data_IF_205303671412
#
_entry.id   IF_205303671412
#
_cell.length_a   1.000
_cell.length_b   1.000
_cell.length_c   1.000
_cell.angle_alpha   90.00
_cell.angle_beta   90.00
_cell.angle_gamma   90.00
#
_symmetry.space_group_name_H-M   'P 1'
#
loop_
_entity.id
_entity.type
_entity.pdbx_description
1 polymer ?
#
# COMPACT_ATOMS: atom_id res chain seq x y z
N UNK A 1 -14.98 5.57 -21.40
CA UNK A 1 -14.51 5.12 -19.60
C UNK A 1 -13.65 5.82 -19.22
N UNK A 2 -14.16 6.06 -17.59
CA UNK A 2 -13.65 7.33 -17.22
C UNK A 2 -12.25 6.88 -16.35
N UNK A 3 -11.07 7.53 -17.07
CA UNK A 3 -9.69 7.54 -16.50
C UNK A 3 -9.03 7.94 -15.14
N UNK A 4 -9.82 7.11 -14.66
CA UNK A 4 -10.07 7.37 -12.27
C UNK A 4 -8.47 8.49 -12.20
N UNK A 5 -7.39 7.30 -12.94
CA UNK A 5 -5.93 8.05 -12.30
C UNK A 5 -5.34 9.09 -13.33
N UNK A 6 -6.30 9.57 -14.34
CA UNK A 6 -6.08 10.72 -14.75
C UNK A 6 -6.13 11.96 -13.97
N UNK A 7 -7.78 11.87 -13.52
CA UNK A 7 -8.41 12.74 -13.15
C UNK A 7 -8.02 12.82 -11.45
N UNK A 8 -7.51 11.91 -11.07
CA UNK A 8 -6.81 12.10 -9.73
C UNK A 8 -5.24 12.57 -9.81
N UNK A 9 -4.28 12.38 -10.91
CA UNK A 9 -3.14 13.07 -11.62
C UNK A 9 -3.43 14.77 -11.53
N UNK A 10 -4.70 15.30 -12.02
CA UNK A 10 -4.96 16.31 -11.97
C UNK A 10 -5.49 17.20 -11.21
N UNK A 11 -5.79 16.63 -9.99
CA UNK A 11 -6.29 17.39 -8.63
C UNK A 11 -4.97 16.57 -7.79
N UNK A 12 -4.22 16.22 -8.08
CA UNK A 12 -2.92 16.52 -7.27
C UNK A 12 -2.05 17.55 -7.64
N UNK A 13 -2.16 17.52 -9.17
CA UNK A 13 -1.45 18.43 -9.42
C UNK A 13 -1.57 19.86 -9.44
N UNK A 14 -3.07 20.31 -9.49
CA UNK A 14 -3.85 21.17 -8.81
C UNK A 14 -3.63 21.44 -7.58
N UNK A 15 -3.42 20.92 -6.75
CA UNK A 15 -3.12 20.84 -5.37
C UNK A 15 -1.88 21.21 -5.32
N UNK A 16 -1.08 20.77 -5.72
CA UNK A 16 0.54 20.82 -5.61
C UNK A 16 0.62 22.67 -6.19
N UNK A 17 0.20 23.07 -7.05
CA UNK A 17 0.17 24.13 -7.57
C UNK A 17 -0.20 25.16 -6.68
N UNK A 18 -1.00 25.36 -6.62
CA UNK A 18 -1.92 25.65 -5.14
C UNK A 18 -0.95 25.83 -3.89
N UNK A 19 -0.24 24.87 -3.68
CA UNK A 19 0.55 24.78 -1.97
C UNK A 19 1.66 25.60 -2.74
N UNK A 20 2.57 25.51 -3.74
CA UNK A 20 3.58 26.38 -4.09
C UNK A 20 3.51 27.72 -4.51
N UNK A 21 2.46 28.01 -4.72
CA UNK A 21 1.88 29.48 -5.13
C UNK A 21 1.24 30.02 -3.66
N UNK A 22 0.94 29.36 -2.74
CA UNK A 22 0.72 30.28 -1.40
C UNK A 22 1.99 29.62 -0.36
N UNK A 23 2.74 28.98 -0.88
CA UNK A 23 3.99 29.65 0.08
C UNK A 23 4.65 30.82 -0.38
N UNK A 24 4.67 31.24 -1.86
CA UNK A 24 5.29 31.91 -2.39
C UNK A 24 4.55 33.49 -1.54
N UNK A 25 3.33 33.45 -2.13
CA UNK A 25 2.37 34.47 -1.54
C UNK A 25 2.59 34.94 0.55
N UNK A 26 2.71 33.69 0.94
CA UNK A 26 3.15 33.71 2.07
C UNK A 26 4.70 34.03 2.56
N UNK A 27 5.15 33.76 1.29
CA UNK A 27 7.12 34.56 1.56
C UNK A 27 6.68 35.60 1.57
N UNK A 28 6.16 36.65 0.69
CA UNK A 28 6.34 37.63 0.40
C UNK A 28 5.33 38.68 1.27
N UNK A 29 4.51 38.01 1.48
CA UNK A 29 3.88 38.95 3.01
C UNK A 29 4.85 39.16 4.28
N UNK A 30 5.50 37.95 4.60
CA UNK A 30 6.34 37.92 5.54
C UNK A 30 7.42 39.32 5.34
N UNK A 31 8.31 39.26 4.12
CA UNK A 31 9.06 39.91 3.61
C UNK A 31 8.32 41.44 3.75
N UNK A 32 7.52 41.65 3.23
CA UNK A 32 6.76 43.18 2.96
C UNK A 32 6.41 43.69 4.78
N UNK A 33 6.39 42.77 5.25
CA UNK A 33 5.85 43.31 6.73
C UNK A 33 7.14 43.24 7.43
N UNK A 34 8.18 42.77 7.36
CA UNK A 34 9.55 43.01 7.76
C UNK A 34 10.18 44.17 7.05
N UNK A 35 10.18 44.64 5.71
CA UNK A 35 10.50 45.66 5.28
C UNK A 35 9.73 46.94 5.95
N UNK A 36 8.19 46.65 6.24
CA UNK A 36 7.50 47.88 6.86
C UNK A 36 7.78 48.47 8.29
N UNK A 37 9.03 47.24 9.08
CA UNK A 37 9.03 47.44 10.53
C UNK A 37 10.73 48.04 10.22
N UNK A 38 11.46 47.97 9.01
CA UNK A 38 12.76 48.36 8.66
C UNK A 38 12.48 49.78 8.75
N UNK A 39 11.61 49.47 8.10
CA UNK A 39 11.30 51.80 8.02
C UNK A 39 11.18 52.29 8.86
N UNK A 40 12.32 53.04 9.66
CA UNK A 40 12.24 53.67 10.62
C UNK A 40 10.84 55.03 10.11
N UNK A 41 10.10 55.40 11.32
CA UNK A 41 8.78 56.25 11.42
C UNK A 41 9.37 57.64 11.04
N UNK A 42 9.09 58.17 9.58
CA UNK A 42 9.92 59.69 9.24
C UNK A 42 8.31 60.34 9.26
N UNK A 43 7.97 60.93 9.38
CA UNK A 43 6.73 61.40 8.31
C UNK A 43 6.38 61.12 6.81
N UNK A 44 7.81 61.21 5.47
CA UNK A 44 7.98 60.73 4.66
C UNK A 44 7.66 58.89 4.23
N UNK A 45 8.12 58.56 5.45
CA UNK A 45 8.11 57.03 5.65
C UNK A 45 6.72 56.42 5.54
N UNK A 46 5.94 57.02 6.07
CA UNK A 46 4.89 56.05 7.55
C UNK A 46 3.76 55.97 5.93
N UNK A 47 3.50 56.68 4.50
CA UNK A 47 2.83 56.20 3.52
C UNK A 47 2.96 54.46 3.11
N UNK A 48 4.18 54.95 3.02
CA UNK A 48 4.76 53.55 2.71
C UNK A 48 4.77 52.44 3.35
N UNK A 49 4.83 52.70 4.53
CA UNK A 49 4.52 51.52 5.45
C UNK A 49 3.54 51.38 5.26
N UNK A 50 2.50 52.38 5.98
CA UNK A 50 1.19 51.27 5.43
C UNK A 50 0.61 50.96 3.62
N UNK A 51 1.38 51.18 2.71
CA UNK A 51 1.35 50.33 1.98
C UNK A 51 1.72 49.46 1.67
N UNK A 52 3.28 49.10 2.13
CA UNK A 52 3.48 47.75 2.23
C UNK A 52 2.88 46.66 3.30
N UNK A 53 2.03 47.20 4.10
CA UNK A 53 1.04 46.89 5.12
C UNK A 53 0.28 46.18 4.44
N UNK A 54 -0.89 47.16 3.51
CA UNK A 54 -1.59 46.79 3.03
C UNK A 54 -1.82 45.77 2.06
N UNK A 55 -0.65 45.60 0.82
CA UNK A 55 0.02 45.15 0.17
C UNK A 55 0.24 43.37 0.61
N UNK A 56 0.81 43.25 2.18
CA UNK A 56 1.21 42.47 2.58
C UNK A 56 0.15 41.50 2.98
N UNK A 57 -0.73 42.13 4.08
CA UNK A 57 -2.26 41.71 4.16
C UNK A 57 -3.29 41.25 2.66
N UNK A 58 -3.02 41.59 1.43
CA UNK A 58 -3.47 40.84 0.32
C UNK A 58 -2.73 39.54 0.18
N UNK A 59 -1.22 39.78 0.36
CA UNK A 59 -1.15 38.12 0.13
C UNK A 59 -1.55 37.45 1.08
N UNK A 60 -1.52 37.71 2.46
CA UNK A 60 -1.53 36.90 3.56
C UNK A 60 -3.31 36.63 3.31
N UNK A 61 -4.22 36.90 2.85
CA UNK A 61 -5.37 36.56 2.06
C UNK A 61 -5.47 35.87 1.00
N UNK A 62 -4.28 35.84 0.18
CA UNK A 62 -4.23 34.93 -0.89
C UNK A 62 -3.71 33.98 -0.59
N UNK A 63 -2.37 33.75 0.46
CA UNK A 63 -2.03 32.56 0.97
C UNK A 63 -3.20 31.77 1.65
N UNK A 64 -4.07 32.22 2.53
CA UNK A 64 -4.81 31.34 2.99
C UNK A 64 -6.09 30.84 2.13
N UNK A 65 -6.47 31.68 0.67
CA UNK A 65 -7.38 31.16 0.34
C UNK A 65 -6.99 30.06 -1.20
N UNK A 66 -5.51 30.30 -1.31
CA UNK A 66 -4.58 29.34 -2.09
C UNK A 66 -4.17 27.81 -1.28
N UNK A 67 -4.17 27.89 0.12
CA UNK A 67 -4.43 26.62 1.14
C UNK A 67 -5.19 25.82 1.48
N UNK A 68 -6.51 26.96 1.50
CA UNK A 68 -7.73 25.94 1.34
C UNK A 68 -8.12 25.54 0.16
N UNK A 69 -7.78 26.01 -1.05
CA UNK A 69 -8.00 25.62 -2.16
C UNK A 69 -7.24 24.02 -2.20
N UNK A 70 -5.74 24.42 -2.31
CA UNK A 70 -4.65 23.35 -2.29
C UNK A 70 -5.67 22.48 -1.27
N UNK A 71 -5.90 21.60 -0.56
CA UNK A 71 -6.65 21.53 1.33
C UNK A 71 -8.00 20.73 0.11
N UNK A 72 -8.80 21.27 -0.38
CA UNK A 72 -10.17 21.30 -1.34
C UNK A 72 -9.70 19.95 -2.19
N UNK A 73 -8.69 20.43 -3.20
CA UNK A 73 -8.29 19.65 -4.25
C UNK A 73 -6.93 18.58 -3.65
N UNK A 74 -6.70 18.60 -2.95
CA UNK A 74 -6.30 17.07 -2.11
C UNK A 74 -7.76 16.16 -1.48
N UNK A 75 -8.31 16.33 -0.94
CA UNK A 75 -9.49 16.01 -0.36
C UNK A 75 -9.78 15.25 -1.61
N UNK A 76 -10.44 16.07 -2.68
CA UNK A 76 -10.85 15.53 -3.73
C UNK A 76 -9.71 14.37 -4.49
N UNK A 77 -8.53 14.34 -4.09
CA UNK A 77 -7.57 13.12 -5.17
C UNK A 77 -7.77 12.10 -4.46
N UNK A 78 -7.77 12.29 -2.74
CA UNK A 78 -7.91 10.72 -2.32
C UNK A 78 -9.19 10.36 -2.25
N UNK A 79 -10.21 10.87 -2.37
CA UNK A 79 -11.77 10.73 -1.98
C UNK A 79 -11.51 9.73 -3.41
N UNK A 80 -11.66 10.71 -4.74
CA UNK A 80 -11.39 9.86 -5.77
C UNK A 80 -10.62 8.42 -5.77
N UNK A 81 -9.57 8.35 -4.94
CA UNK A 81 -8.49 7.53 -5.08
C UNK A 81 -9.39 6.29 -4.55
N UNK A 82 -9.85 6.59 -3.18
CA UNK A 82 -10.50 5.94 -2.40
C UNK A 82 -11.44 4.90 -3.41
N UNK A 83 -12.29 5.88 -4.15
CA UNK A 83 -13.42 5.31 -4.59
C UNK A 83 -12.68 4.56 -6.06
N UNK A 84 -11.68 4.44 -6.66
CA UNK A 84 -11.14 3.87 -7.36
C UNK A 84 -10.47 2.43 -6.74
N UNK A 85 -10.25 2.32 -5.91
CA UNK A 85 -9.67 1.26 -4.96
C UNK A 85 -11.04 0.36 -4.50
N UNK A 86 -11.78 1.01 -4.00
CA UNK A 86 -13.33 0.54 -4.02
C UNK A 86 -13.68 -0.25 -5.46
N UNK A 87 -13.70 0.83 -6.45
CA UNK A 87 -14.15 -0.17 -7.80
C UNK A 87 -13.27 -1.22 -7.80
N UNK A 88 -11.95 -1.35 -8.06
CA UNK A 88 -11.20 -2.46 -7.75
C UNK A 88 -11.42 -3.72 -7.16
N UNK A 89 -12.04 -3.64 -5.74
CA UNK A 89 -12.44 -4.42 -4.93
C UNK A 89 -13.73 -5.04 -4.74
N UNK A 90 -15.10 -4.16 -5.50
CA UNK A 90 -16.12 -4.27 -5.43
C UNK A 90 -16.93 -4.58 -7.07
N UNK A 91 -17.67 -5.50 -7.36
CA UNK A 91 -18.13 -5.52 -8.53
C UNK A 91 -19.06 -3.77 -8.81
N UNK A 92 -18.39 -3.37 -9.80
CA UNK A 92 -18.77 -2.26 -10.82
C UNK A 92 -19.95 -1.58 -11.04
N UNK A 93 -21.06 -1.98 -9.68
CA UNK A 93 -22.30 -1.49 -10.27
C UNK A 93 -23.06 -0.25 -8.71
N UNK A 94 -22.40 0.02 -7.88
CA UNK A 94 -23.09 0.95 -7.17
C UNK A 94 -22.58 2.53 -7.33
N UNK A 95 -21.00 2.53 -7.73
CA UNK A 95 -20.34 4.08 -7.75
C UNK A 95 -20.75 4.98 -9.09
N UNK A 96 -21.48 4.37 -9.82
CA UNK A 96 -21.74 5.13 -10.87
C UNK A 96 -22.79 6.20 -11.29
N UNK A 97 -23.43 6.27 -9.94
CA UNK A 97 -24.89 6.98 -9.59
C UNK A 97 -24.55 7.54 -8.84
N UNK A 98 -23.31 7.63 -7.75
CA UNK A 98 -22.74 8.91 -7.25
C UNK A 98 -21.66 9.89 -7.67
N UNK A 99 -21.62 9.33 -8.78
CA UNK A 99 -20.39 10.19 -9.93
C UNK A 99 -20.84 11.34 -11.04
N UNK A 100 -22.67 10.90 -11.33
CA UNK A 100 -22.64 11.70 -12.45
C UNK A 100 -23.04 13.21 -11.88
N UNK A 101 -23.13 13.40 -10.76
CA UNK A 101 -23.12 14.65 -10.06
C UNK A 101 -21.91 15.82 -9.72
N UNK A 102 -20.45 14.75 -9.70
CA UNK A 102 -19.23 15.93 -10.09
C UNK A 102 -19.01 15.85 -11.12
N UNK A 103 -19.72 15.72 -12.81
CA UNK A 103 -18.98 16.04 -13.91
C UNK A 103 -19.98 17.55 -14.47
N UNK A 104 -19.09 18.73 -14.82
CA UNK A 104 -19.18 19.17 -16.16
C UNK A 104 -18.31 19.07 -17.03
N UNK A 105 -18.37 18.53 -18.27
CA UNK A 105 -18.08 18.71 -19.74
C UNK A 105 -16.61 18.35 -19.64
N UNK A 106 -16.71 16.91 -20.41
CA UNK A 106 -15.53 16.05 -21.34
C UNK A 106 -15.18 16.56 -22.15
N UNK A 107 -14.03 17.04 -22.87
CA UNK A 107 -13.40 17.33 -24.17
C UNK A 107 -12.21 16.92 -24.14
N UNK A 108 -11.44 15.99 -24.56
CA UNK A 108 -10.48 15.39 -25.08
C UNK A 108 -9.79 15.19 -23.78
N UNK A 109 -8.55 14.03 -24.04
CA UNK A 109 -7.56 13.29 -24.33
C UNK A 109 -7.30 11.51 -23.79
N UNK A 110 -6.43 11.38 -24.97
CA UNK A 110 -5.97 10.23 -25.53
C UNK A 110 -4.59 9.72 -25.06
N UNK A 111 -4.24 8.74 -24.45
CA UNK A 111 -3.00 7.72 -24.92
C UNK A 111 -1.92 8.33 -23.89
N UNK A 112 -1.54 7.88 -22.29
CA UNK A 112 -0.15 7.74 -22.58
C UNK A 112 0.14 6.59 -21.39
N UNK A 113 0.45 5.56 -22.08
CA UNK A 113 1.53 4.50 -21.48
C UNK A 113 1.85 4.11 -20.46
N UNK A 114 1.84 3.09 -19.83
CA UNK A 114 2.35 2.49 -18.68
C UNK A 114 3.75 2.46 -18.75
N UNK A 115 3.93 3.15 -17.75
CA UNK A 115 5.70 3.32 -16.93
C UNK A 115 6.22 2.60 -16.01
N UNK A 116 6.54 1.51 -16.18
CA UNK A 116 7.15 0.29 -15.02
C UNK A 116 8.41 1.53 -14.30
N UNK A 117 7.88 1.82 -13.06
CA UNK A 117 8.98 2.43 -12.06
C UNK A 117 10.23 1.57 -11.85
N UNK A 118 11.27 1.70 -12.26
CA UNK A 118 12.51 1.19 -11.71
C UNK A 118 12.71 1.73 -10.43
N UNK A 119 12.37 1.23 -9.12
CA UNK A 119 12.56 2.30 -8.41
C UNK A 119 13.59 0.94 -7.35
N UNK A 120 15.09 1.47 -7.06
CA UNK A 120 16.12 0.45 -6.16
C UNK A 120 15.77 0.76 -5.03
N UNK A 121 14.46 0.73 -4.36
CA UNK A 121 14.12 1.07 -3.17
C UNK A 121 13.47 0.16 -2.58
N UNK A 122 12.87 -1.09 -2.94
CA UNK A 122 12.51 -2.26 -2.07
C UNK A 122 12.87 -3.04 -2.61
N UNK A 123 13.53 -4.44 -1.48
CA UNK A 123 13.75 -5.45 -1.64
C UNK A 123 12.32 -6.40 -1.49
N UNK A 124 11.41 -6.30 -2.86
CA UNK A 124 10.50 -7.23 -2.57
C UNK A 124 11.28 -9.13 -2.49
N UNK A 125 10.86 -10.27 -1.84
CA UNK A 125 10.95 -11.48 -2.27
C UNK A 125 10.71 -11.94 -3.70
N UNK A 126 11.75 -12.69 -4.75
CA UNK A 126 11.10 -13.14 -5.47
C UNK A 126 9.68 -14.08 -5.68
N UNK A 127 8.86 -13.70 -6.22
CA UNK A 127 7.48 -14.53 -6.58
C UNK A 127 6.60 -14.40 -5.23
N UNK A 128 5.85 -13.47 -4.99
CA UNK A 128 4.55 -13.62 -4.42
C UNK A 128 3.30 -13.12 -4.88
N UNK A 129 2.18 -13.50 -5.02
CA UNK A 129 0.83 -13.14 -5.56
C UNK A 129 0.39 -11.56 -5.74
N UNK A 130 0.15 -10.84 -6.44
CA UNK A 130 -0.01 -9.19 -6.40
C UNK A 130 -0.55 -8.68 -5.23
N UNK A 131 -1.49 -9.38 -4.97
CA UNK A 131 -2.35 -9.06 -3.80
C UNK A 131 -0.95 -8.79 -2.50
N UNK A 132 -0.71 -10.28 -2.13
CA UNK A 132 0.70 -10.54 -1.43
C UNK A 132 1.94 -10.07 -1.05
N UNK A 133 2.41 -9.79 -2.63
CA UNK A 133 3.19 -8.15 -3.31
C UNK A 133 3.03 -6.88 -3.09
N UNK A 134 1.68 -6.71 -3.17
CA UNK A 134 1.41 -5.40 -2.64
C UNK A 134 1.51 -5.09 -1.10
N UNK A 135 0.95 -6.29 -0.33
CA UNK A 135 0.93 -6.48 1.40
C UNK A 135 2.31 -5.99 1.67
N UNK A 136 3.53 -6.53 1.02
CA UNK A 136 4.97 -6.54 1.34
C UNK A 136 5.32 -5.50 1.14
N UNK A 137 5.06 -4.81 0.23
CA UNK A 137 5.42 -3.44 0.11
C UNK A 137 4.79 -2.20 0.86
N UNK A 138 3.37 -2.59 1.10
CA UNK A 138 3.12 -1.42 2.21
C UNK A 138 3.43 -2.06 3.93
N UNK A 139 4.02 -2.88 3.75
CA UNK A 139 4.42 -3.60 5.14
C UNK A 139 5.88 -2.79 5.05
N UNK A 140 6.77 -3.11 4.10
CA UNK A 140 7.99 -2.50 4.06
C UNK A 140 7.78 -1.14 4.04
N UNK A 141 7.05 -0.04 3.20
CA UNK A 141 6.37 0.75 3.34
C UNK A 141 6.13 1.48 5.16
N UNK A 142 5.24 0.94 5.55
CA UNK A 142 4.71 1.07 7.29
C UNK A 142 6.33 0.54 7.95
N UNK A 143 6.89 -0.25 7.54
CA UNK A 143 8.10 -0.64 8.55
C UNK A 143 9.24 0.71 8.37
N UNK A 144 9.35 1.63 7.73
CA UNK A 144 10.34 2.52 6.86
C UNK A 144 9.60 3.52 7.77
N UNK A 145 8.09 4.15 7.51
CA UNK A 145 8.01 4.98 7.35
C UNK A 145 7.11 5.29 9.08
N UNK A 146 7.04 4.45 10.05
CA UNK A 146 6.61 4.56 11.20
C UNK A 146 7.76 5.07 12.03
N UNK A 147 9.22 4.59 11.81
CA UNK A 147 10.32 5.08 11.96
C UNK A 147 10.65 6.34 11.60
N UNK A 148 10.87 6.69 10.39
CA UNK A 148 10.87 8.19 9.84
C UNK A 148 10.04 9.13 10.42
N UNK A 149 8.76 9.05 10.57
CA UNK A 149 7.72 9.69 11.21
C UNK A 149 7.67 9.81 12.61
N UNK A 150 8.25 8.95 13.41
CA UNK A 150 9.02 9.31 14.56
C UNK A 150 9.60 10.33 15.17
N UNK A 151 10.95 10.21 13.67
CA UNK A 151 12.12 10.69 14.14
C UNK A 151 11.55 12.02 13.89
N UNK A 152 10.75 12.36 12.79
CA UNK A 152 10.72 14.00 12.27
C UNK A 152 9.40 14.28 13.66
N UNK A 153 8.52 13.50 13.84
CA UNK A 153 7.86 14.35 15.32
C UNK A 153 8.54 14.84 15.84
N UNK A 154 9.56 13.71 16.92
CA UNK A 154 10.48 14.15 18.00
C UNK A 154 11.51 14.86 17.75
N UNK A 155 11.78 15.43 16.05
CA UNK A 155 12.59 16.22 16.40
C UNK A 155 11.56 17.67 16.69
N UNK A 156 10.61 17.95 15.92
CA UNK A 156 9.78 19.01 15.57
C UNK A 156 9.03 19.17 17.06
N UNK A 157 8.73 18.63 17.59
CA UNK A 157 8.42 18.32 19.03
C UNK A 157 9.62 19.51 19.76
N UNK A 158 10.99 18.87 19.85
CA UNK A 158 11.63 19.31 20.70
C UNK A 158 11.61 21.16 20.12
N UNK A 159 11.97 21.39 18.76
CA UNK A 159 11.90 22.56 18.47
C UNK A 159 10.26 23.60 18.84
N UNK A 160 9.31 22.71 19.62
CA UNK A 160 7.95 23.36 19.90
C UNK A 160 8.31 24.46 20.77
N UNK A 161 9.32 24.20 21.91
CA UNK A 161 9.23 25.16 23.13
C UNK A 161 10.34 25.91 22.35
N UNK A 162 10.63 26.20 21.71
CA UNK A 162 11.93 27.05 21.27
C UNK A 162 11.32 27.78 20.28
N UNK A 163 9.98 27.33 19.08
CA UNK A 163 9.23 28.46 18.27
C UNK A 163 7.79 28.93 19.42
N UNK A 164 7.37 28.17 20.31
CA UNK A 164 6.61 29.40 21.45
C UNK A 164 7.62 30.42 21.82
N UNK A 165 8.62 29.89 22.30
CA UNK A 165 9.61 31.30 22.61
C UNK A 165 9.77 32.23 21.60
N UNK A 166 10.03 31.87 20.80
CA UNK A 166 10.69 32.49 19.47
C UNK A 166 9.18 33.63 19.29
N UNK A 167 7.69 33.00 19.24
CA UNK A 167 6.39 33.02 19.37
C UNK A 167 5.77 34.47 20.29
N UNK A 168 6.42 33.82 21.49
CA UNK A 168 5.95 34.92 22.13
C UNK A 168 6.81 36.24 22.54
N UNK A 169 7.85 35.82 22.46
CA UNK A 169 8.82 36.85 22.31
C UNK A 169 8.40 38.13 21.17
N UNK A 170 8.02 37.34 20.04
CA UNK A 170 7.88 38.58 18.91
C UNK A 170 6.47 39.15 19.74
N UNK A 171 5.38 38.11 20.15
CA UNK A 171 4.37 39.12 20.26
C UNK A 171 4.43 40.19 21.55
N UNK A 172 5.66 40.19 22.48
CA UNK A 172 6.43 40.93 23.35
C UNK A 172 6.79 41.93 23.14
N UNK A 173 8.05 41.97 22.25
CA UNK A 173 8.36 42.90 21.39
C UNK A 173 7.15 44.01 20.51
N UNK A 174 6.70 42.68 19.92
CA UNK A 174 5.34 43.89 19.65
C UNK A 174 4.70 44.56 20.18
N UNK A 175 4.23 44.57 21.34
CA UNK A 175 3.82 45.36 22.63
C UNK A 175 4.09 46.56 23.09
N UNK A 176 5.81 45.98 23.03
CA UNK A 176 6.55 47.07 23.97
C UNK A 176 7.22 48.26 23.08
N UNK A 177 7.74 47.89 21.72
CA UNK A 177 8.15 48.52 20.83
C UNK A 177 7.15 49.49 19.56
N UNK A 178 5.88 48.88 19.93
CA UNK A 178 5.09 49.58 18.81
C UNK A 178 3.85 50.30 19.69
N UNK A 179 3.99 50.33 20.97
CA UNK A 179 3.18 51.28 21.61
C UNK A 179 3.54 52.84 21.50
N UNK A 180 4.75 52.91 21.43
CA UNK A 180 5.14 54.33 21.12
C UNK A 180 4.58 55.32 19.95
N UNK A 181 4.03 54.26 18.82
CA UNK A 181 3.75 54.83 17.49
C UNK A 181 2.57 54.65 17.07
N UNK A 182 1.10 55.26 17.55
CA UNK A 182 -0.18 54.91 17.25
C UNK A 182 -0.57 54.73 15.74
N UNK A 183 0.24 55.00 15.05
CA UNK A 183 0.51 55.11 13.26
C UNK A 183 0.53 53.86 12.89
N UNK A 184 0.90 52.64 13.61
CA UNK A 184 1.26 51.73 13.47
C UNK A 184 0.32 50.56 13.54
N UNK A 185 -0.90 50.56 14.32
CA UNK A 185 -2.26 49.81 14.55
C UNK A 185 -2.20 48.75 13.92
N UNK A 186 -2.38 49.42 12.39
CA UNK A 186 -2.50 47.94 11.14
C UNK A 186 -1.46 46.98 11.23
N UNK A 187 -0.02 47.09 11.11
CA UNK A 187 0.85 46.91 10.90
C UNK A 187 1.19 45.87 12.27
N UNK A 188 0.38 46.07 12.95
CA UNK A 188 0.31 45.65 14.36
C UNK A 188 -0.11 44.30 14.17
N UNK A 189 -2.00 44.55 14.19
CA UNK A 189 -2.67 43.72 14.10
C UNK A 189 -2.15 42.52 12.55
N UNK A 190 -1.86 42.98 11.89
CA UNK A 190 -0.99 42.27 10.54
C UNK A 190 0.12 41.26 10.74
N UNK A 191 0.94 41.54 11.61
CA UNK A 191 2.32 40.90 12.04
C UNK A 191 1.27 39.67 12.97
N UNK A 192 0.47 39.86 14.20
CA UNK A 192 -0.03 39.08 14.75
C UNK A 192 -0.66 38.48 14.22
N UNK A 193 -1.41 38.16 13.09
CA UNK A 193 -2.14 37.29 12.13
C UNK A 193 -1.37 36.87 11.32
N UNK A 194 -0.07 37.00 11.08
CA UNK A 194 0.98 36.42 10.31
C UNK A 194 1.72 35.01 11.31
N UNK A 195 2.03 35.61 12.14
CA UNK A 195 2.90 34.74 13.73
C UNK A 195 1.51 33.90 13.95
N UNK A 196 0.47 34.16 13.87
CA UNK A 196 -0.34 33.20 14.54
C UNK A 196 -0.50 31.77 13.66
N UNK A 197 -1.20 32.46 12.02
CA UNK A 197 -0.82 31.65 11.45
C UNK A 197 0.43 30.84 10.78
N UNK A 198 1.49 31.08 11.03
CA UNK A 198 2.94 30.14 11.08
C UNK A 198 2.71 29.65 12.11
N UNK A 199 2.65 29.73 13.55
CA UNK A 199 2.23 29.04 14.77
C UNK A 199 1.17 28.18 14.42
N UNK A 200 -0.02 28.07 13.86
CA UNK A 200 -1.08 27.37 13.54
C UNK A 200 -0.19 26.26 12.47
N UNK A 201 0.14 26.60 11.85
CA UNK A 201 0.64 25.59 11.21
C UNK A 201 1.87 24.78 11.36
N UNK A 202 2.74 25.00 11.87
CA UNK A 202 3.61 24.15 12.50
C UNK A 202 3.17 23.32 14.11
N UNK A 203 2.03 23.69 14.86
CA UNK A 203 1.04 23.11 15.19
C UNK A 203 0.59 21.49 14.67
N UNK A 204 -0.14 22.18 13.71
CA UNK A 204 -0.66 21.22 12.37
C UNK A 204 -0.30 20.08 11.98
N UNK A 205 1.43 20.49 11.69
CA UNK A 205 2.32 19.41 10.98
C UNK A 205 3.05 18.84 12.14
N UNK A 206 2.74 19.14 13.28
CA UNK A 206 3.03 18.10 14.60
C UNK A 206 2.29 17.09 14.66
N UNK A 207 0.85 17.67 14.96
CA UNK A 207 -0.14 16.43 14.78
C UNK A 207 -0.11 15.56 13.88
N UNK A 208 -0.40 16.31 12.87
CA UNK A 208 -0.52 15.39 11.43
C UNK A 208 0.59 14.24 11.21
N UNK A 209 2.02 14.51 12.03
CA UNK A 209 3.35 13.69 12.00
C UNK A 209 3.09 12.64 13.01
N UNK A 210 2.20 13.45 14.08
CA UNK A 210 1.74 12.19 14.85
C UNK A 210 0.48 11.14 14.23
N UNK A 211 -0.12 11.19 14.02
CA UNK A 211 -1.47 10.59 13.35
C UNK A 211 -1.08 9.98 12.00
N UNK A 212 0.27 10.44 11.27
CA UNK A 212 0.51 9.49 10.20
C UNK A 212 1.15 8.31 11.00
N UNK A 213 2.72 8.50 12.25
CA UNK A 213 3.03 7.80 13.01
C UNK A 213 2.36 6.59 13.52
N UNK A 214 0.99 6.91 14.12
CA UNK A 214 0.31 6.14 14.84
C UNK A 214 -0.68 4.99 13.78
N UNK A 215 -1.11 5.77 13.03
CA UNK A 215 -1.57 5.07 11.53
C UNK A 215 -0.40 3.86 11.13
N UNK A 216 0.75 4.03 10.80
CA UNK A 216 1.29 3.59 10.08
C UNK A 216 1.65 2.23 11.14
N UNK A 217 1.88 2.83 12.33
CA UNK A 217 2.32 1.62 13.36
C UNK A 217 0.96 0.58 13.47
N UNK A 218 -0.52 1.07 13.32
CA UNK A 218 -1.54 0.27 13.44
C UNK A 218 -1.13 -0.96 12.38
N UNK A 219 -1.40 -0.23 11.24
CA UNK A 219 -1.46 -1.16 9.91
C UNK A 219 0.15 -1.55 10.08
N UNK A 220 0.79 -1.86 10.18
CA UNK A 220 2.30 -2.03 10.30
C UNK A 220 1.55 -3.19 11.34
N UNK A 221 1.57 -3.20 12.50
CA UNK A 221 1.21 -4.47 13.30
C UNK A 221 -0.20 -5.69 12.89
N UNK A 222 -0.64 -4.69 12.30
CA UNK A 222 -2.11 -5.60 11.98
C UNK A 222 -1.63 -6.19 10.44
N UNK A 223 -0.61 -5.97 9.59
CA UNK A 223 -0.13 -6.55 8.56
C UNK A 223 0.92 -7.48 8.64
N UNK A 224 1.75 -7.86 9.54
CA UNK A 224 2.73 -8.75 10.11
C UNK A 224 2.15 -9.31 11.24
N UNK A 225 1.00 -9.30 11.80
CA UNK A 225 -0.07 -10.13 12.92
C UNK A 225 -1.06 -10.76 11.65
N UNK A 226 -1.58 -10.61 10.89
CA UNK A 226 -2.43 -11.53 9.56
C UNK A 226 -2.17 -11.33 8.16
N UNK A 227 -0.85 -12.46 7.90
CA UNK A 227 0.22 -11.98 6.87
C UNK A 227 -0.89 -12.81 5.20
N UNK A 228 -2.04 -13.16 5.85
CA UNK A 228 -3.12 -13.99 4.65
C UNK A 228 -3.94 -12.96 5.36
N UNK A 229 -4.03 -11.39 4.67
CA UNK A 229 -5.89 -10.82 4.54
C UNK A 229 -6.50 -11.56 3.44
N UNK A 230 -7.17 -11.47 3.47
CA UNK A 230 -8.67 -12.03 2.28
C UNK A 230 -8.92 -10.53 2.16
N UNK A 231 -9.51 -10.63 0.59
CA UNK A 231 -9.33 -10.17 -0.07
C UNK A 231 -10.15 -8.53 0.45
N UNK A 232 -11.13 -8.95 1.64
CA UNK A 232 -11.90 -7.84 2.01
C UNK A 232 -11.03 -7.38 3.39
N UNK A 233 -10.16 -8.32 4.16
CA UNK A 233 -9.30 -7.73 5.04
C UNK A 233 -8.05 -6.95 4.19
N UNK A 234 -7.07 -6.97 3.28
CA UNK A 234 -6.14 -6.44 2.88
C UNK A 234 -6.86 -5.18 1.88
N UNK A 235 -7.93 -4.72 1.07
CA UNK A 235 -8.64 -3.94 1.07
C UNK A 235 -8.95 -2.86 1.69
N UNK A 236 -9.29 -3.06 3.44
CA UNK A 236 -9.63 -1.98 4.41
C UNK A 236 -7.78 -1.47 4.58
N UNK A 237 -7.32 -2.26 4.93
CA UNK A 237 -5.82 -1.99 5.57
C UNK A 237 -5.30 -0.85 4.50
N UNK A 238 -5.41 -1.62 3.36
CA UNK A 238 -4.72 -0.50 2.08
C UNK A 238 -5.50 0.57 1.71
N UNK A 239 -6.70 0.11 2.47
CA UNK A 239 -7.68 2.05 1.84
C UNK A 239 -6.98 2.62 3.07
N UNK A 240 -6.88 2.59 4.83
CA UNK A 240 -6.48 3.48 5.52
C UNK A 240 -4.82 3.99 5.26
N UNK A 241 -4.16 3.02 4.78
CA UNK A 241 -2.71 2.71 4.38
C UNK A 241 -2.55 4.34 3.37
N UNK A 242 -3.53 4.08 2.44
CA UNK A 242 -3.74 5.13 1.32
C UNK A 242 -4.07 6.53 1.81
N UNK A 243 -5.27 6.81 2.72
CA UNK A 243 -5.57 7.76 3.59
C UNK A 243 -4.38 8.52 4.19
N UNK A 244 -3.70 7.52 4.95
CA UNK A 244 -2.55 7.57 6.04
C UNK A 244 -1.61 8.58 5.03
N UNK A 245 -1.00 7.86 4.00
CA UNK A 245 -0.25 8.74 2.94
C UNK A 245 -0.95 9.83 2.68
N UNK A 246 -1.55 10.05 2.31
CA UNK A 246 -2.10 11.45 0.87
C UNK A 246 -2.39 12.30 2.15
N UNK A 247 -2.19 12.19 3.78
CA UNK A 247 -2.52 13.04 4.13
C UNK A 247 -1.36 13.48 5.63
N UNK A 248 -0.34 12.59 5.19
CA UNK A 248 1.09 12.65 5.81
C UNK A 248 1.72 14.20 5.47
N UNK A 249 2.68 14.25 6.55
CA UNK A 249 3.27 15.01 5.73
C UNK A 249 4.73 14.68 5.36
N UNK A 250 4.97 15.55 4.38
CA UNK A 250 6.52 14.88 3.60
C UNK A 250 7.74 14.89 4.76
N UNK A 251 8.57 13.82 4.28
CA UNK A 251 9.54 13.29 5.28
C UNK A 251 10.87 13.79 4.30
N UNK A 252 11.66 14.78 4.82
CA UNK A 252 12.95 15.07 3.93
C UNK A 252 13.64 13.83 3.23
N UNK A 253 13.64 14.17 2.23
CA UNK A 253 15.21 13.09 1.29
C UNK A 253 15.70 12.48 2.26
N UNK A 254 17.06 13.76 2.80
CA UNK A 254 17.98 13.48 3.47
C UNK A 254 17.95 12.28 4.71
N UNK A 255 16.54 12.26 5.04
CA UNK A 255 16.59 11.30 6.32
C UNK A 255 16.40 9.90 6.15
N UNK A 256 15.93 9.68 4.44
CA UNK A 256 16.35 8.00 3.91
C UNK A 256 17.15 7.76 3.72
N UNK A 257 18.32 8.76 2.93
CA UNK A 257 19.29 8.66 3.23
C UNK A 257 20.66 7.97 4.35
N UNK A 258 20.05 8.92 5.55
CA UNK A 258 20.90 9.37 6.65
C UNK A 258 20.67 7.79 7.17
N UNK A 259 19.31 7.09 6.98
CA UNK A 259 18.58 5.77 7.85
C UNK A 259 18.23 4.74 6.84
N UNK A 260 18.72 5.01 5.80
CA UNK A 260 18.94 3.84 4.83
C UNK A 260 18.90 2.51 4.98
N UNK A 261 20.48 2.78 5.75
CA UNK A 261 21.32 1.19 5.54
C UNK A 261 20.68 0.67 6.78
N UNK A 262 20.40 1.58 7.84
CA UNK A 262 19.80 0.91 9.22
C UNK A 262 18.73 0.22 8.67
N UNK A 263 17.38 1.26 8.09
CA UNK A 263 16.17 0.58 7.52
C UNK A 263 16.09 -0.68 6.69
N UNK A 264 16.81 -0.93 6.00
CA UNK A 264 17.54 -2.04 4.94
C UNK A 264 18.27 -3.20 6.10
N UNK A 265 18.98 -2.82 7.02
CA UNK A 265 19.31 -4.23 7.41
C UNK A 265 18.10 -4.62 8.71
N UNK A 266 17.48 -3.67 8.84
CA UNK A 266 16.85 -3.96 9.94
C UNK A 266 14.85 -4.68 9.14
N UNK A 267 14.95 -4.17 7.70
CA UNK A 267 14.00 -5.18 6.92
C UNK A 267 14.37 -6.16 6.75
N UNK A 268 15.32 -6.73 6.60
CA UNK A 268 15.96 -8.18 6.02
C UNK A 268 15.72 -9.00 7.08
N UNK A 269 16.57 -8.74 8.37
CA UNK A 269 16.10 -9.68 9.19
C UNK A 269 14.40 -10.03 9.43
N UNK A 270 13.77 -9.15 9.58
CA UNK A 270 12.18 -9.04 9.76
C UNK A 270 11.96 -9.81 8.59
N UNK A 271 12.02 -9.76 7.36
CA UNK A 271 11.84 -10.89 6.68
C UNK A 271 12.46 -12.13 7.11
N UNK A 272 13.67 -12.64 7.15
CA UNK A 272 13.95 -13.71 7.45
C UNK A 272 13.81 -14.07 8.37
N UNK A 273 13.35 -13.72 9.68
CA UNK A 273 12.85 -14.31 11.08
C UNK A 273 11.78 -14.20 11.54
N UNK A 274 10.82 -13.37 10.90
CA UNK A 274 9.29 -12.88 11.57
C UNK A 274 8.23 -13.27 10.18
N UNK A 275 8.65 -12.97 9.07
CA UNK A 275 7.97 -13.05 8.04
C UNK A 275 7.92 -14.55 7.69
N UNK A 276 8.99 -15.02 7.07
CA UNK A 276 10.04 -16.63 6.04
C UNK A 276 9.13 -17.48 7.33
N UNK A 277 8.93 -17.46 8.90
CA UNK A 277 8.85 -18.70 9.55
C UNK A 277 7.52 -18.78 10.17
N UNK A 278 6.38 -17.59 10.02
CA UNK A 278 5.29 -17.64 10.70
C UNK A 278 4.26 -18.09 9.80
N UNK A 279 3.93 -18.14 8.28
CA UNK A 279 2.71 -18.01 7.65
C UNK A 279 2.54 -19.50 6.37
N UNK A 280 3.88 -19.62 6.21
CA UNK A 280 3.33 -20.44 4.46
C UNK A 280 3.31 -21.93 4.79
N UNK A 281 4.46 -22.24 5.64
CA UNK A 281 4.46 -23.59 6.45
C UNK A 281 3.53 -24.31 7.36
N UNK A 282 3.28 -23.17 8.07
CA UNK A 282 1.32 -23.22 9.15
C UNK A 282 0.53 -23.40 8.67
N UNK A 283 0.38 -22.31 7.90
CA UNK A 283 -1.05 -22.29 6.87
C UNK A 283 -1.10 -23.22 5.79
N UNK A 284 0.00 -23.77 5.60
CA UNK A 284 -0.02 -24.77 3.74
C UNK A 284 -0.33 -25.93 5.12
N UNK A 285 0.19 -26.17 6.31
CA UNK A 285 -0.29 -27.55 7.41
C UNK A 285 -1.62 -27.63 7.52
N UNK A 286 -2.15 -26.44 7.85
CA UNK A 286 -3.10 -26.18 8.39
C UNK A 286 -4.66 -26.24 7.15
N UNK A 287 -4.32 -26.14 5.83
CA UNK A 287 -5.04 -26.00 4.59
C UNK A 287 -4.89 -27.69 4.52
N UNK A 288 -4.06 -28.28 4.73
CA UNK A 288 -4.03 -29.77 4.24
C UNK A 288 -4.60 -30.80 4.99
N UNK A 289 -4.92 -30.22 6.56
CA UNK A 289 -5.52 -30.65 7.60
C UNK A 289 -6.80 -30.54 7.01
N UNK A 290 -7.45 -29.09 6.89
CA UNK A 290 -8.74 -29.52 6.04
C UNK A 290 -9.27 -29.97 5.18
N UNK A 291 -8.25 -30.25 4.21
CA UNK A 291 -8.46 -30.96 2.99
C UNK A 291 -8.45 -32.61 3.64
N UNK A 292 -7.53 -33.01 4.17
CA UNK A 292 -7.84 -34.27 4.79
C UNK A 292 -8.91 -34.68 5.12
N UNK A 293 -9.60 -34.00 6.14
CA UNK A 293 -10.47 -33.98 6.86
C UNK A 293 -12.14 -33.83 6.19
N UNK A 294 -11.77 -33.12 4.71
CA UNK A 294 -12.86 -33.05 4.13
C UNK A 294 -13.21 -34.06 3.17
N UNK A 295 -11.65 -34.90 2.94
CA UNK A 295 -12.00 -35.94 2.01
C UNK A 295 -11.84 -37.41 2.50
N UNK A 296 -11.16 -37.37 3.65
CA UNK A 296 -11.27 -38.51 4.67
C UNK A 296 -13.14 -38.73 5.40
N UNK A 297 -13.65 -37.66 5.29
CA UNK A 297 -15.40 -37.69 5.70
C UNK A 297 -15.89 -38.34 4.25
N UNK A 298 -15.41 -38.06 3.15
CA UNK A 298 -16.26 -39.07 2.04
C UNK A 298 -16.20 -40.35 1.96
N UNK A 299 -17.36 -40.69 1.92
CA UNK A 299 -17.52 -42.40 2.00
C UNK A 299 -16.96 -43.26 0.66
N UNK A 300 -16.62 -42.58 0.05
CA UNK A 300 -15.71 -43.68 -1.14
C UNK A 300 -14.33 -43.71 -1.15
N UNK A 301 -13.65 -43.13 -0.17
CA UNK A 301 -11.71 -43.31 0.06
C UNK A 301 -11.28 -42.69 -1.25
N UNK A 302 -11.07 -41.26 -1.28
CA UNK A 302 -10.85 -40.13 -2.64
C UNK A 302 -8.82 -41.01 -1.92
N UNK A 303 -8.94 -41.41 -3.57
CA UNK A 303 -7.56 -41.78 -3.74
C UNK A 303 -6.84 -40.07 -4.35
N UNK A 304 -6.04 -39.70 -3.12
CA UNK A 304 -5.45 -38.06 -3.38
C UNK A 304 -4.01 -38.41 -2.81
N UNK A 305 -2.61 -37.00 -3.26
CA UNK A 305 -1.59 -37.09 -2.87
C UNK A 305 -1.27 -35.33 -3.49
N UNK A 306 -0.79 -34.61 -2.33
CA UNK A 306 0.21 -33.73 -2.74
C UNK A 306 1.25 -33.53 -3.63
N UNK A 307 1.56 -32.82 -4.52
CA UNK A 307 2.35 -32.97 -5.64
C UNK A 307 3.20 -31.40 -5.54
N UNK A 308 4.43 -31.56 -6.34
CA UNK A 308 5.23 -29.90 -6.88
C UNK A 308 5.98 -29.75 -5.90
N UNK A 309 5.59 -28.29 -5.53
CA UNK A 309 6.32 -27.45 -4.48
C UNK A 309 5.64 -27.64 -3.08
N UNK A 310 4.57 -28.05 -2.71
CA UNK A 310 4.25 -28.17 -0.98
C UNK A 310 4.67 -30.05 -1.07
N UNK A 311 4.79 -30.62 -2.46
CA UNK A 311 5.42 -31.97 -1.92
C UNK A 311 6.75 -31.83 -1.07
N UNK A 312 7.60 -30.74 -1.73
CA UNK A 312 8.46 -30.50 -2.13
C UNK A 312 9.07 -30.08 -0.16
N UNK A 313 8.42 -28.91 0.15
CA UNK A 313 8.38 -28.24 1.56
C UNK A 313 8.05 -29.09 2.45
N UNK A 314 6.96 -30.02 2.55
CA UNK A 314 6.41 -31.36 3.29
C UNK A 314 7.70 -32.49 3.46
N UNK A 315 8.86 -32.22 2.50
CA UNK A 315 9.06 -33.49 2.87
C UNK A 315 10.95 -32.58 3.37
N UNK A 316 10.40 -31.33 3.06
CA UNK A 316 12.06 -30.28 4.05
C UNK A 316 13.28 -30.57 3.02
N UNK A 317 12.86 -30.36 1.29
CA UNK A 317 14.06 -30.13 0.27
C UNK A 317 13.63 -28.65 0.32
N UNK A 318 12.36 -28.05 0.31
CA UNK A 318 12.07 -26.73 -0.23
C UNK A 318 11.58 -25.70 1.23
N UNK A 319 11.96 -24.44 1.39
CA UNK A 319 10.98 -23.56 2.05
C UNK A 319 10.45 -22.82 1.89
N UNK A 320 9.70 -23.03 0.48
CA UNK A 320 8.63 -22.14 0.09
C UNK A 320 7.73 -23.11 -0.76
N UNK A 321 6.73 -22.10 -1.08
CA UNK A 321 5.75 -23.14 -1.92
C UNK A 321 4.78 -22.18 -2.03
N UNK A 322 3.76 -21.79 -3.19
CA UNK A 322 3.06 -20.72 -3.50
C UNK A 322 1.59 -21.50 -3.45
N UNK A 323 1.64 -22.30 -3.50
CA UNK A 323 0.27 -23.16 -4.30
C UNK A 323 0.15 -24.48 -3.47
N UNK A 324 -0.68 -25.30 -3.39
CA UNK A 324 -0.71 -26.50 -2.97
C UNK A 324 -1.42 -27.20 -4.11
N UNK A 325 -0.56 -28.24 -4.96
CA UNK A 325 -0.79 -29.04 -5.89
C UNK A 325 -1.17 -30.18 -5.11
N UNK A 326 -2.50 -30.79 -5.84
CA UNK A 326 -3.21 -32.16 -5.32
C UNK A 326 -3.58 -32.89 -6.81
N UNK A 327 -3.05 -34.15 -6.72
CA UNK A 327 -3.38 -34.63 -7.73
C UNK A 327 -4.33 -35.99 -7.08
N UNK A 328 -5.23 -36.09 -7.96
CA UNK A 328 -6.39 -37.32 -7.47
C UNK A 328 -6.55 -38.29 -8.85
N UNK A 329 -7.42 -39.09 -8.67
CA UNK A 329 -8.11 -40.05 -9.57
C UNK A 329 -8.93 -39.87 -10.22
N UNK A 330 -9.31 -40.01 -11.41
CA UNK A 330 -10.07 -39.33 -12.02
C UNK A 330 -11.36 -39.84 -11.92
N UNK A 331 -11.59 -40.67 -11.10
CA UNK A 331 -13.27 -41.52 -10.48
C UNK A 331 -13.81 -40.28 -9.99
N UNK A 332 -13.35 -39.86 -8.88
CA UNK A 332 -13.29 -38.93 -7.84
C UNK A 332 -13.40 -37.50 -8.55
N UNK A 333 -13.48 -36.80 -9.66
CA UNK A 333 -12.96 -35.09 -9.26
C UNK A 333 -14.52 -34.52 -9.64
N UNK A 334 -15.57 -34.76 -9.90
CA UNK A 334 -16.82 -34.12 -9.47
C UNK A 334 -17.00 -34.57 -8.15
N UNK A 335 -16.78 -35.63 -7.52
CA UNK A 335 -16.94 -35.74 -6.18
C UNK A 335 -16.26 -34.39 -5.26
N UNK A 336 -15.20 -34.34 -5.42
CA UNK A 336 -14.11 -33.35 -4.83
C UNK A 336 -14.71 -31.72 -5.31
N UNK A 337 -15.11 -32.02 -6.32
CA UNK A 337 -15.68 -30.42 -6.85
C UNK A 337 -17.09 -30.14 -5.83
N UNK A 338 -17.60 -31.01 -5.38
CA UNK A 338 -18.73 -30.96 -4.29
C UNK A 338 -18.78 -30.78 -3.24
N UNK A 339 -17.66 -31.10 -2.90
CA UNK A 339 -17.09 -31.07 -1.47
C UNK A 339 -16.23 -30.28 -0.77
N UNK A 340 -15.62 -29.65 -2.44
CA UNK A 340 -14.74 -28.48 -1.81
C UNK A 340 -15.87 -26.93 -2.68
N UNK A 341 -16.92 -27.22 -3.35
CA UNK A 341 -17.71 -26.30 -3.61
C UNK A 341 -18.07 -25.15 -2.69
N UNK A 342 -17.74 -24.96 -1.46
CA UNK A 342 -17.65 -23.92 -0.31
C UNK A 342 -16.01 -23.15 -0.94
N UNK A 343 -15.01 -23.53 -1.50
CA UNK A 343 -14.03 -23.12 -1.76
C UNK A 343 -13.64 -22.71 -3.34
N UNK A 344 -14.83 -23.31 -4.27
CA UNK A 344 -14.34 -22.76 -5.43
C UNK A 344 -13.82 -21.77 -6.13
N UNK A 345 -13.32 -21.20 -7.02
CA UNK A 345 -12.54 -20.61 -7.45
C UNK A 345 -12.77 -20.85 -9.23
N UNK A 346 -12.10 -21.49 -9.52
CA UNK A 346 -12.77 -22.28 -10.55
C UNK A 346 -13.49 -23.63 -10.40
N UNK A 347 -14.45 -24.09 -11.19
CA UNK A 347 -15.24 -25.13 -11.13
C UNK A 347 -14.33 -26.49 -12.15
N UNK A 348 -14.30 -27.88 -11.36
CA UNK A 348 -13.35 -28.67 -11.91
C UNK A 348 -14.17 -29.11 -13.28
N UNK A 349 -13.29 -29.48 -14.25
CA UNK A 349 -14.14 -29.21 -15.48
C UNK A 349 -12.52 -29.85 -16.34
N UNK A 350 -12.43 -30.51 -17.97
CA UNK A 350 -11.70 -31.09 -18.58
C UNK A 350 -10.75 -29.25 -19.08
N UNK A 351 -9.74 -29.05 -18.59
CA UNK A 351 -9.29 -28.18 -18.92
C UNK A 351 -7.80 -28.53 -19.99
N UNK A 352 -7.89 -27.68 -21.10
CA UNK A 352 -6.42 -27.58 -22.16
C UNK A 352 -6.02 -26.52 -22.39
N UNK A 353 -4.50 -26.13 -21.71
CA UNK A 353 -3.61 -24.62 -21.93
C UNK A 353 -2.81 -25.04 -22.38
N UNK A 354 -2.31 -24.39 -23.60
CA UNK A 354 -1.04 -24.91 -23.59
C UNK A 354 -0.63 -26.19 -24.56
N UNK A 355 0.19 -26.95 -23.44
CA UNK A 355 0.65 -28.44 -23.97
C UNK A 355 1.02 -28.99 -22.66
N UNK A 356 -0.37 -28.83 -21.58
CA UNK A 356 -1.01 -29.34 -20.54
C UNK A 356 -2.59 -30.05 -21.03
N UNK A 357 -3.20 -30.52 -20.96
CA UNK A 357 -4.42 -30.82 -20.41
C UNK A 357 -4.82 -32.06 -19.31
N UNK A 358 -5.47 -31.72 -18.44
CA UNK A 358 -6.06 -32.47 -17.29
C UNK A 358 -7.93 -32.46 -16.97
N UNK A 359 -8.24 -33.04 -16.30
CA UNK A 359 -9.27 -32.24 -15.14
C UNK A 359 -8.67 -31.27 -14.35
N UNK A 360 -9.46 -30.40 -14.22
CA UNK A 360 -8.52 -29.06 -13.86
C UNK A 360 -9.39 -28.44 -12.83
N UNK A 361 -9.63 -28.08 -11.41
CA UNK A 361 -10.33 -27.32 -10.82
C UNK A 361 -9.58 -26.22 -10.09
N UNK A 362 -9.63 -24.83 -9.39
CA UNK A 362 -9.17 -23.84 -8.62
C UNK A 362 -9.84 -23.72 -7.50
N UNK A 363 -9.29 -23.88 -6.07
CA UNK A 363 -9.95 -23.59 -4.77
C UNK A 363 -8.99 -22.77 -4.08
N UNK A 364 -9.51 -21.65 -2.92
CA UNK A 364 -8.70 -20.87 -2.08
C UNK A 364 -9.37 -21.75 -0.54
N UNK A 365 -8.29 -21.87 0.34
CA UNK A 365 -8.94 -22.50 1.58
C UNK A 365 -8.02 -21.78 2.37
N UNK A 366 -8.06 -20.92 3.22
CA UNK A 366 -7.12 -20.05 4.02
C UNK A 366 -6.20 -19.33 3.78
N UNK A 367 -6.89 -18.67 2.50
CA UNK A 367 -6.19 -17.85 1.48
C UNK A 367 -5.08 -18.28 0.43
N UNK A 368 -4.86 -19.69 0.61
CA UNK A 368 -4.03 -20.92 0.09
C UNK A 368 -4.44 -20.79 -1.40
N UNK A 369 -4.01 -20.85 -2.60
CA UNK A 369 -4.73 -21.59 -3.58
C UNK A 369 -4.54 -22.59 -3.72
N UNK A 370 -5.77 -24.09 -4.16
CA UNK A 370 -5.08 -25.04 -4.16
C UNK A 370 -5.61 -25.36 -5.33
N UNK A 371 -4.72 -26.19 -6.36
CA UNK A 371 -5.02 -26.61 -7.99
C UNK A 371 -5.36 -28.53 -8.04
N UNK A 372 -6.56 -28.61 -8.04
CA UNK A 372 -6.63 -30.26 -8.22
C UNK A 372 -6.65 -30.74 -9.87
N UNK A 373 -6.10 -31.58 -10.09
CA UNK A 373 -5.56 -32.16 -10.89
C UNK A 373 -6.01 -33.63 -11.28
N UNK A 374 -6.42 -33.98 -12.38
CA UNK A 374 -6.53 -35.60 -12.37
C UNK A 374 -6.20 -35.73 -13.71
N UNK A 375 -5.64 -37.34 -14.10
CA UNK A 375 -5.50 -37.60 -15.87
C UNK A 375 -4.25 -36.55 -16.53
N UNK A 376 -3.08 -36.05 -15.64
CA UNK A 376 -2.82 -35.45 -16.34
C UNK A 376 -2.33 -35.82 -17.62
N UNK A 377 -2.05 -34.67 -18.42
CA UNK A 377 -1.23 -35.00 -19.99
C UNK A 377 -0.24 -34.05 -20.14
N UNK A 378 0.77 -34.07 -20.76
CA UNK A 378 1.69 -33.41 -21.67
C UNK A 378 1.85 -33.24 -23.00
N UNK A 379 2.28 -32.04 -23.43
CA UNK A 379 2.09 -32.48 -25.11
C UNK A 379 3.56 -32.44 -25.23
N UNK A 380 4.33 -33.44 -26.16
CA UNK A 380 5.56 -33.92 -26.63
C UNK A 380 5.51 -34.04 -27.67
N UNK A 381 6.26 -32.86 -29.02
CA UNK A 381 6.49 -33.71 -30.27
C UNK A 381 4.98 -33.72 -30.70
N UNK A 382 3.89 -33.34 -31.09
CA UNK A 382 2.52 -33.31 -31.03
C UNK A 382 1.44 -34.38 -30.65
N UNK A 383 2.51 -35.07 -29.70
CA UNK A 383 1.61 -36.25 -29.07
C UNK A 383 1.19 -35.97 -27.29
N UNK A 384 0.35 -36.45 -27.25
CA UNK A 384 -0.31 -36.42 -25.39
C UNK A 384 0.10 -37.34 -24.89
N UNK A 385 1.12 -37.24 -23.69
CA UNK A 385 1.89 -38.21 -22.98
C UNK A 385 1.11 -38.15 -21.83
N UNK A 386 0.98 -39.25 -20.99
CA UNK A 386 0.01 -39.13 -19.54
C UNK A 386 0.85 -39.50 -18.75
N UNK A 387 0.96 -38.66 -17.66
CA UNK A 387 1.49 -39.05 -16.50
C UNK A 387 2.00 -40.42 -16.04
N UNK A 388 2.35 -40.52 -15.56
CA UNK A 388 2.39 -42.11 -14.86
C UNK A 388 1.69 -42.56 -13.53
N UNK A 389 1.07 -43.38 -13.51
CA UNK A 389 -0.11 -43.80 -12.68
C UNK A 389 0.92 -43.44 -11.44
N UNK A 390 -0.52 -42.84 -10.19
CA UNK A 390 -0.25 -41.85 -8.99
C UNK A 390 0.65 -43.13 -7.94
N UNK A 391 1.72 -42.41 -7.94
CA UNK A 391 2.66 -43.14 -6.69
C UNK A 391 2.76 -42.29 -5.61
N UNK A 392 2.29 -43.07 -4.31
CA UNK A 392 2.19 -42.22 -3.66
C UNK A 392 2.44 -42.34 -1.53
N UNK A 393 3.26 -41.81 -1.13
CA UNK A 393 4.02 -41.91 0.23
C UNK A 393 3.92 -41.31 1.17
N UNK A 394 3.60 -41.92 2.50
CA UNK A 394 3.03 -41.18 3.47
C UNK A 394 3.64 -41.06 4.17
N UNK A 395 3.53 -38.95 5.47
CA UNK A 395 4.19 -38.85 5.75
C UNK A 395 3.19 -38.16 6.98
N UNK A 396 3.95 -38.02 7.90
CA UNK A 396 3.35 -37.58 9.22
C UNK A 396 3.87 -36.43 9.85
N UNK A 397 2.87 -35.43 9.93
CA UNK A 397 3.19 -33.91 9.76
C UNK A 397 2.59 -33.22 11.06
N UNK A 398 2.91 -32.89 12.10
CA UNK A 398 2.07 -32.76 13.40
C UNK A 398 1.34 -33.39 13.90
N UNK A 399 1.36 -34.72 13.62
CA UNK A 399 0.37 -35.80 14.08
C UNK A 399 -0.84 -36.37 12.92
N UNK A 400 -0.58 -35.42 11.79
CA UNK A 400 -1.36 -35.79 10.74
C UNK A 400 -0.91 -36.50 9.64
N UNK A 401 -1.04 -37.64 9.21
CA UNK A 401 -1.14 -38.36 8.09
C UNK A 401 -1.68 -37.87 6.62
N UNK A 402 -0.30 -37.55 5.60
CA UNK A 402 -1.07 -36.88 4.24
C UNK A 402 -0.08 -37.63 3.49
N UNK A 403 -1.23 -37.75 2.55
CA UNK A 403 -0.14 -38.45 1.10
C UNK A 403 0.49 -37.46 0.04
N UNK A 404 1.88 -37.71 -0.06
CA UNK A 404 2.65 -36.58 -0.78
C UNK A 404 2.97 -37.72 -2.26
N UNK A 405 3.11 -37.15 -3.23
CA UNK A 405 3.56 -38.16 -4.36
C UNK A 405 5.11 -38.77 -4.08
N UNK A 406 5.45 -39.42 -4.48
CA UNK A 406 7.17 -40.33 -4.56
C UNK A 406 7.65 -39.65 -5.23
N UNK A 407 9.44 -39.80 -4.90
CA UNK A 407 10.60 -39.11 -5.42
C UNK A 407 10.33 -40.15 -7.32
N UNK A 408 10.44 -41.02 -7.00
CA UNK A 408 10.40 -41.49 -8.58
C UNK A 408 9.57 -40.93 -9.50
N UNK A 409 8.23 -40.64 -8.71
CA UNK A 409 6.83 -40.11 -9.49
C UNK A 409 7.18 -38.63 -10.01
N UNK A 410 7.72 -38.02 -9.15
CA UNK A 410 7.75 -36.92 -9.96
C UNK A 410 9.47 -36.47 -10.47
N UNK A 411 10.37 -37.45 -9.81
CA UNK A 411 11.31 -37.49 -11.23
C UNK A 411 11.01 -38.05 -12.78
N UNK A 412 10.25 -39.01 -12.78
CA UNK A 412 8.89 -39.52 -13.88
C UNK A 412 8.39 -38.34 -14.61
N UNK A 413 7.59 -37.82 -14.17
CA UNK A 413 7.09 -36.46 -14.41
C UNK A 413 7.26 -35.31 -14.91
N UNK A 414 8.72 -34.98 -14.25
CA UNK A 414 9.79 -33.86 -14.49
C UNK A 414 10.51 -34.64 -16.02
N UNK A 415 10.84 -35.67 -16.22
CA UNK A 415 11.84 -36.21 -17.59
C UNK A 415 10.80 -35.97 -18.48
N UNK A 416 9.07 -36.16 -18.40
CA UNK A 416 8.57 -35.96 -19.59
C UNK A 416 8.21 -34.26 -19.76
N UNK A 417 7.78 -33.54 -18.34
CA UNK A 417 8.21 -31.95 -18.68
C UNK A 417 9.98 -31.60 -19.41
N UNK A 418 10.55 -32.16 -19.08
CA UNK A 418 12.07 -31.81 -19.79
C UNK A 418 12.35 -31.95 -20.80
N UNK A 419 11.85 -33.04 -21.32
CA UNK A 419 11.79 -33.83 -22.86
C UNK A 419 11.25 -32.23 -23.57
N UNK A 420 10.01 -31.79 -23.35
CA UNK A 420 9.09 -30.77 -23.27
C UNK A 420 10.60 -29.24 -23.79
N UNK A 421 11.59 -29.37 -23.17
CA UNK A 421 12.53 -27.86 -23.22
C UNK A 421 13.37 -28.68 -23.76
N UNK A 422 14.07 -29.36 -24.36
CA UNK A 422 15.06 -29.10 -25.20
C UNK A 422 16.77 -29.62 -23.95
N UNK A 423 17.81 -29.99 -24.24
CA UNK A 423 18.91 -30.13 -24.09
C UNK A 423 19.92 -28.84 -24.75
#
# INVERSE_FOLDING_TARGET
MINYSEMRSYFFKKAKKYKIFGRFSLCLSVTLTIISILLKPRHEADILIYLCSIVASIFLIMFWRLEYLSKKYNRKAVDLHSLELIQFVTEKRLINLEIAEYIPYQKKMSKISTASSDSSYYSTPPEINIYQRCAYRVLENCYWNKFLYKKVYNWNLAFLILIGCIFAYSFFIQQVYLDKVNLLLFTKILLVLLTSSLFIEFIYKIVNLKNAYESMTEIYLRLIDRPVLSDTNFGIEFTKYNKCILSAPNIPSLLYKLYGKKLNDGWDKLVQYELKSSNTITEIYNTLYIIKQLFDASSKKIKWAVTGSASSVIRGVSDHCNDIDIIVDKNHVYEIDEILKAFRIEKMCNSTLNDIRSFYGKYKIGGIFIDIMSNVENKIDDEWIAHPPLEKEKKTLRNIEIYITTKDFEEKVNKIIQRKYGE
#
